data_IF_162911372221
#
_entry.id   IF_162911372221
#
_cell.length_a   1.000
_cell.length_b   1.000
_cell.length_c   1.000
_cell.angle_alpha   90.00
_cell.angle_beta   90.00
_cell.angle_gamma   90.00
#
_symmetry.space_group_name_H-M   'P 1'
#
loop_
_entity.id
_entity.type
_entity.pdbx_description
1 polymer ?
#
# COMPACT_ATOMS: atom_id res chain seq x y z
N UNK A 1 -22.53 -30.92 -42.52
CA UNK A 1 -21.75 -30.14 -41.64
C UNK A 1 -22.58 -29.70 -41.10
N UNK A 2 -22.45 -30.56 -39.65
CA UNK A 2 -22.92 -31.18 -38.10
C UNK A 2 -23.01 -29.77 -37.17
N UNK A 3 -24.39 -28.91 -37.14
CA UNK A 3 -24.77 -28.44 -36.62
C UNK A 3 -25.43 -29.26 -34.97
N UNK A 4 -24.50 -28.53 -34.12
CA UNK A 4 -25.19 -28.90 -32.97
C UNK A 4 -25.72 -27.82 -32.07
N UNK A 5 -27.13 -28.21 -31.98
CA UNK A 5 -28.34 -27.86 -31.01
C UNK A 5 -27.82 -27.91 -29.87
N UNK A 6 -27.79 -27.27 -28.51
CA UNK A 6 -27.77 -27.59 -27.21
C UNK A 6 -28.84 -27.02 -26.47
N UNK A 7 -29.75 -27.36 -25.92
CA UNK A 7 -31.03 -27.41 -25.57
C UNK A 7 -30.56 -26.87 -23.95
N UNK A 8 -30.91 -26.02 -23.52
CA UNK A 8 -30.76 -26.02 -21.68
C UNK A 8 -31.99 -26.18 -21.22
N UNK A 9 -32.21 -27.00 -20.69
CA UNK A 9 -33.58 -27.17 -20.25
C UNK A 9 -33.30 -27.31 -18.50
N UNK A 10 -34.00 -26.59 -18.35
CA UNK A 10 -34.21 -25.70 -16.74
C UNK A 10 -34.49 -27.01 -15.72
N UNK A 11 -33.87 -27.36 -14.60
CA UNK A 11 -34.40 -28.11 -13.46
C UNK A 11 -33.74 -27.76 -12.14
N UNK A 12 -35.16 -27.47 -11.56
CA UNK A 12 -35.10 -26.49 -10.45
C UNK A 12 -34.80 -27.93 -9.37
N UNK A 13 -34.25 -27.99 -7.97
CA UNK A 13 -33.94 -29.23 -7.60
C UNK A 13 -33.69 -28.20 -6.03
N UNK A 14 -34.53 -28.60 -5.11
CA UNK A 14 -34.88 -27.40 -4.13
C UNK A 14 -33.66 -28.12 -2.81
N UNK A 15 -32.81 -27.87 -2.04
CA UNK A 15 -32.00 -28.61 -1.28
C UNK A 15 -31.94 -27.76 0.32
N UNK A 16 -32.43 -28.67 1.21
CA UNK A 16 -32.97 -28.41 2.76
C UNK A 16 -32.16 -27.47 3.73
N UNK A 17 -33.04 -26.87 3.94
CA UNK A 17 -32.14 -25.84 4.89
C UNK A 17 -32.01 -26.95 6.65
N UNK A 18 -31.29 -27.40 6.83
CA UNK A 18 -30.77 -27.93 8.06
C UNK A 18 -30.88 -26.74 9.17
N UNK A 19 -32.01 -26.58 9.91
CA UNK A 19 -32.21 -25.52 11.11
C UNK A 19 -31.34 -26.30 12.22
N UNK A 20 -30.27 -25.92 13.01
CA UNK A 20 -29.34 -26.48 14.23
C UNK A 20 -30.89 -25.75 15.70
N UNK A 21 -31.45 -26.32 16.03
CA UNK A 21 -31.94 -26.40 17.24
C UNK A 21 -31.37 -26.25 18.26
N UNK A 22 -30.62 -25.21 19.06
CA UNK A 22 -30.19 -25.13 19.86
C UNK A 22 -31.48 -25.94 21.43
N UNK A 23 -31.01 -26.81 21.72
CA UNK A 23 -32.18 -27.06 23.12
C UNK A 23 -31.51 -26.22 24.30
N UNK A 24 -32.13 -25.25 24.76
CA UNK A 24 -32.14 -24.81 25.93
C UNK A 24 -32.88 -25.38 26.86
N UNK A 25 -32.15 -25.73 28.26
CA UNK A 25 -32.87 -26.38 29.20
C UNK A 25 -33.50 -25.53 30.28
N UNK A 26 -34.04 -25.81 30.53
CA UNK A 26 -34.98 -24.61 31.31
C UNK A 26 -35.08 -24.84 32.88
N UNK A 27 -35.00 -24.07 33.61
CA UNK A 27 -35.88 -23.16 35.33
C UNK A 27 -34.60 -23.82 36.40
N UNK A 28 -34.55 -22.68 37.53
CA UNK A 28 -34.43 -22.55 38.35
C UNK A 28 -32.83 -21.77 39.25
N UNK A 29 -32.93 -20.67 39.37
CA UNK A 29 -31.93 -20.61 40.72
C UNK A 29 -32.34 -18.82 41.12
N UNK A 30 -33.59 -18.61 41.37
CA UNK A 30 -34.26 -17.44 42.14
C UNK A 30 -33.64 -17.64 43.63
N UNK A 31 -32.28 -17.09 43.38
CA UNK A 31 -31.74 -16.68 45.21
C UNK A 31 -30.46 -16.04 44.97
N UNK A 32 -29.73 -15.34 44.43
CA UNK A 32 -28.75 -13.96 44.16
C UNK A 32 -29.02 -12.84 44.40
N UNK A 33 -30.26 -12.48 43.86
CA UNK A 33 -30.71 -11.13 43.87
C UNK A 33 -30.73 -10.02 44.89
N UNK A 34 -30.42 -10.21 45.97
CA UNK A 34 -30.37 -9.33 47.23
C UNK A 34 -29.57 -9.71 48.07
N UNK A 35 -28.37 -9.32 47.48
CA UNK A 35 -26.70 -8.90 48.51
C UNK A 35 -25.73 -8.40 47.41
N UNK A 36 -26.05 -7.35 46.79
CA UNK A 36 -24.39 -6.54 46.74
C UNK A 36 -24.89 -4.63 46.36
N UNK A 37 -25.41 -4.10 47.61
CA UNK A 37 -25.67 -2.76 47.38
C UNK A 37 -25.28 -2.48 48.51
N UNK A 38 -24.41 -2.34 49.04
CA UNK A 38 -23.10 -2.42 50.09
C UNK A 38 -21.44 -2.40 49.33
N UNK A 39 -20.50 -1.60 49.50
CA UNK A 39 -19.61 -1.65 49.51
C UNK A 39 -18.58 -1.52 47.91
N UNK A 40 -19.09 -0.17 47.36
CA UNK A 40 -18.30 0.74 46.23
C UNK A 40 -18.52 2.29 46.81
N UNK A 41 -17.62 2.32 47.81
CA UNK A 41 -17.70 3.91 48.31
C UNK A 41 -16.41 3.85 49.19
N UNK A 42 -15.20 4.58 48.74
CA UNK A 42 -14.08 4.93 48.88
C UNK A 42 -12.96 4.29 48.40
N UNK A 43 -12.08 5.30 47.94
CA UNK A 43 -10.34 4.78 47.83
C UNK A 43 -10.48 4.64 46.47
N UNK A 44 -9.72 5.27 45.32
CA UNK A 44 -8.85 5.13 44.63
C UNK A 44 -8.53 6.52 43.86
N UNK A 45 -7.96 7.69 44.50
CA UNK A 45 -6.42 7.99 44.28
C UNK A 45 -6.49 8.73 43.01
N UNK A 46 -6.57 10.28 42.81
CA UNK A 46 -6.44 11.51 42.03
C UNK A 46 -4.80 11.24 41.74
N UNK A 47 -5.24 10.60 40.91
CA UNK A 47 -3.37 10.83 39.35
C UNK A 47 -3.56 11.91 38.75
N UNK A 48 -2.30 12.48 39.10
CA UNK A 48 -1.86 13.87 38.33
C UNK A 48 -2.42 13.31 37.04
N UNK A 49 -2.85 14.01 35.98
CA UNK A 49 -2.64 14.21 34.74
C UNK A 49 -1.58 14.72 34.22
N UNK A 50 -0.17 14.05 34.34
CA UNK A 50 0.87 14.44 33.29
C UNK A 50 0.48 14.39 32.14
N UNK A 51 -0.20 15.81 31.70
CA UNK A 51 -0.44 16.42 31.00
C UNK A 51 1.22 16.49 30.17
N UNK A 52 2.28 15.52 29.31
CA UNK A 52 3.11 15.92 28.83
C UNK A 52 2.81 17.32 27.78
N UNK A 53 3.37 18.38 28.06
CA UNK A 53 3.01 19.42 26.59
C UNK A 53 3.70 17.96 25.76
N UNK A 54 3.20 18.57 24.48
CA UNK A 54 4.01 18.12 23.09
C UNK A 54 5.42 18.55 23.30
N UNK A 55 6.34 17.66 23.00
CA UNK A 55 7.68 18.46 22.97
C UNK A 55 7.62 19.33 21.56
N UNK A 56 7.87 20.50 22.19
CA UNK A 56 8.27 21.68 21.38
C UNK A 56 9.08 21.24 20.21
N UNK A 57 8.50 20.60 19.04
CA UNK A 57 9.35 20.84 17.58
C UNK A 57 10.07 21.78 17.00
N UNK A 58 11.80 21.31 17.91
CA UNK A 58 12.82 22.38 17.63
C UNK A 58 13.07 22.58 15.77
N UNK A 59 12.11 23.35 15.67
CA UNK A 59 12.86 23.94 14.38
C UNK A 59 13.47 22.90 13.21
N UNK A 60 12.09 22.31 12.48
CA UNK A 60 12.63 21.25 11.51
C UNK A 60 12.90 21.96 10.13
N UNK A 61 13.81 21.47 9.79
CA UNK A 61 14.36 21.98 8.25
C UNK A 61 13.25 21.34 7.73
N UNK A 62 12.48 22.16 6.35
CA UNK A 62 10.87 21.64 5.82
C UNK A 62 11.78 20.49 5.33
N UNK A 63 11.64 18.81 5.48
CA UNK A 63 11.60 17.88 5.09
C UNK A 63 11.08 17.60 3.16
N UNK A 64 12.29 18.02 2.24
CA UNK A 64 11.75 17.81 0.81
C UNK A 64 11.07 16.96 0.38
N UNK A 65 9.89 16.56 0.51
CA UNK A 65 8.84 15.70 0.19
C UNK A 65 8.81 15.82 -1.43
N UNK A 66 8.54 16.87 -2.21
CA UNK A 66 8.57 16.86 -3.47
C UNK A 66 10.04 16.42 -4.26
N UNK A 67 11.14 16.88 -3.60
CA UNK A 67 12.25 16.28 -4.46
C UNK A 67 12.26 15.02 -4.23
N UNK A 68 11.90 13.99 -3.03
CA UNK A 68 11.71 12.58 -3.38
C UNK A 68 11.07 12.12 -3.99
N UNK A 69 9.69 12.08 -4.66
CA UNK A 69 8.10 12.19 -5.02
C UNK A 69 8.91 11.98 -6.42
N UNK A 70 9.34 13.32 -6.86
CA UNK A 70 10.43 13.62 -8.18
C UNK A 70 11.19 12.55 -8.74
N UNK A 71 12.48 12.69 -7.55
CA UNK A 71 13.48 11.90 -8.21
C UNK A 71 12.48 10.36 -8.17
N UNK A 72 12.10 9.78 -7.51
CA UNK A 72 11.07 8.07 -7.72
C UNK A 72 10.67 8.24 -8.98
N UNK A 73 9.66 9.50 -9.17
CA UNK A 73 9.12 9.25 -10.97
C UNK A 73 9.94 9.74 -11.72
N UNK A 74 11.13 10.40 -11.49
CA UNK A 74 12.21 10.46 -12.83
C UNK A 74 12.72 9.24 -13.09
N UNK A 75 13.32 8.52 -12.13
CA UNK A 75 13.84 7.18 -12.49
C UNK A 75 12.96 5.68 -13.22
N UNK A 76 11.98 6.34 -13.11
CA UNK A 76 10.46 5.46 -13.37
C UNK A 76 10.90 5.73 -15.14
N UNK A 77 11.44 4.71 -16.13
CA UNK A 77 11.66 5.10 -17.56
C UNK A 77 10.53 4.22 -18.10
N UNK A 78 9.65 5.00 -18.94
CA UNK A 78 8.55 4.51 -19.95
C UNK A 78 9.79 3.96 -21.30
N UNK A 79 8.99 2.42 -21.18
CA UNK A 79 10.31 1.46 -22.18
C UNK A 79 10.33 2.48 -23.30
N UNK A 80 11.11 2.63 -24.01
CA UNK A 80 11.95 2.71 -25.25
C UNK A 80 11.37 1.42 -26.19
N UNK A 81 9.76 1.33 -26.71
CA UNK A 81 9.62 0.39 -27.53
C UNK A 81 10.32 0.31 -28.48
N UNK A 82 11.41 -0.62 -29.21
CA UNK A 82 11.50 -1.07 -30.73
C UNK A 82 10.97 -0.79 -31.48
N UNK A 83 11.32 -0.42 -33.02
CA UNK A 83 9.88 -0.54 -33.89
C UNK A 83 8.99 -1.63 -34.20
N UNK A 84 8.09 -1.23 -34.27
CA UNK A 84 7.16 -2.13 -34.50
C UNK A 84 6.72 -3.21 -33.09
N UNK A 85 7.33 -3.07 -32.07
CA UNK A 85 7.13 -4.02 -31.25
C UNK A 85 5.90 -2.97 -29.90
N UNK A 86 4.62 -4.01 -30.04
CA UNK A 86 3.79 -3.12 -29.60
C UNK A 86 4.14 -3.44 -27.68
N UNK A 87 3.51 -2.70 -26.67
CA UNK A 87 3.35 -2.32 -25.58
C UNK A 87 2.89 -3.97 -24.87
N UNK A 88 2.11 -4.90 -25.37
CA UNK A 88 1.82 -5.53 -24.97
C UNK A 88 2.73 -6.95 -25.26
N UNK A 89 3.72 -6.97 -26.33
CA UNK A 89 4.55 -7.56 -26.77
C UNK A 89 5.87 -7.47 -26.09
N UNK A 90 6.26 -6.19 -25.48
CA UNK A 90 7.03 -5.86 -24.14
C UNK A 90 6.78 -6.25 -22.96
N UNK A 91 5.66 -6.57 -22.19
CA UNK A 91 5.04 -6.97 -21.49
C UNK A 91 5.23 -8.38 -21.25
N UNK A 92 4.66 -9.18 -22.80
CA UNK A 92 4.86 -10.79 -22.61
C UNK A 92 6.62 -10.68 -22.58
N UNK A 93 7.29 -9.97 -23.04
CA UNK A 93 8.43 -9.99 -22.96
C UNK A 93 9.28 -10.20 -21.89
N UNK A 94 8.73 -9.25 -20.97
CA UNK A 94 9.22 -8.96 -19.62
C UNK A 94 8.85 -10.34 -18.63
N UNK A 95 7.43 -10.71 -18.99
CA UNK A 95 6.75 -11.94 -18.03
C UNK A 95 8.03 -12.96 -18.34
N UNK A 96 8.14 -13.25 -19.77
CA UNK A 96 9.07 -14.39 -19.99
C UNK A 96 10.68 -14.44 -19.46
N UNK A 97 10.86 -13.54 -18.80
CA UNK A 97 12.14 -13.05 -18.65
C UNK A 97 13.12 -12.78 -19.84
N UNK A 98 12.47 -11.66 -21.00
CA UNK A 98 13.35 -12.16 -21.98
C UNK A 98 13.57 -11.15 -22.72
N UNK A 99 13.13 -10.11 -21.79
CA UNK A 99 13.55 -8.56 -21.93
C UNK A 99 14.06 -7.92 -20.83
N UNK A 100 15.27 -7.19 -21.05
CA UNK A 100 15.70 -6.18 -19.81
C UNK A 100 14.92 -5.20 -19.89
N UNK A 101 14.47 -4.41 -18.54
CA UNK A 101 13.21 -3.75 -17.87
C UNK A 101 14.09 -2.51 -16.96
N UNK A 102 13.56 -1.53 -16.63
CA UNK A 102 13.68 -0.93 -15.73
C UNK A 102 14.97 -1.45 -14.73
N UNK A 103 15.74 -0.87 -14.19
CA UNK A 103 16.40 -1.69 -13.10
C UNK A 103 16.20 -0.68 -11.54
N UNK A 104 15.65 -1.51 -10.82
CA UNK A 104 14.92 -1.35 -9.82
C UNK A 104 15.71 -0.61 -8.53
N UNK A 105 17.15 -1.07 -8.81
CA UNK A 105 18.34 -0.57 -7.59
C UNK A 105 19.04 0.79 -8.27
N UNK A 106 18.28 1.88 -8.92
CA UNK A 106 18.54 3.29 -9.76
C UNK A 106 17.46 3.92 -8.48
N UNK A 107 16.62 3.66 -8.02
CA UNK A 107 15.76 4.34 -6.69
C UNK A 107 17.09 4.40 -5.70
N UNK A 108 17.68 4.06 -5.34
CA UNK A 108 18.86 4.24 -4.48
C UNK A 108 19.93 5.14 -5.27
N UNK A 109 20.09 6.28 -6.15
CA UNK A 109 20.50 6.76 -6.89
C UNK A 109 19.67 8.25 -6.43
N UNK A 110 18.71 8.37 -6.31
CA UNK A 110 17.57 8.63 -5.85
C UNK A 110 17.52 9.12 -4.68
N UNK A 111 16.76 8.45 -3.74
CA UNK A 111 16.65 7.85 -2.38
C UNK A 111 18.08 7.74 -1.51
N UNK A 112 18.47 8.98 -1.42
CA UNK A 112 20.16 8.89 -0.98
C UNK A 112 19.88 8.45 0.77
N UNK A 113 18.92 8.64 1.40
CA UNK A 113 18.86 8.30 2.63
C UNK A 113 18.53 6.56 3.23
N UNK A 114 18.19 6.20 1.75
CA UNK A 114 17.98 4.77 1.80
C UNK A 114 19.27 3.51 1.06
N UNK A 115 19.34 2.12 1.87
CA UNK A 115 20.40 1.21 1.14
C UNK A 115 20.08 -0.27 1.59
N UNK A 116 20.15 -0.45 0.18
CA UNK A 116 20.08 -2.60 0.93
C UNK A 116 21.00 -2.99 2.19
N UNK A 117 20.22 -3.46 2.99
CA UNK A 117 21.17 -4.68 3.33
C UNK A 117 22.22 -5.03 3.04
N UNK A 118 23.18 -5.17 3.54
CA UNK A 118 24.49 -5.52 3.53
C UNK A 118 24.36 -7.38 2.93
N UNK A 119 24.70 -7.35 1.44
CA UNK A 119 24.41 -8.53 0.87
C UNK A 119 23.12 -8.88 -0.05
N UNK A 120 22.68 -7.98 0.24
CA UNK A 120 21.15 -8.05 -0.53
C UNK A 120 21.39 -7.40 -1.32
N UNK A 121 20.31 -7.11 -2.50
CA UNK A 121 19.91 -6.57 -4.01
C UNK A 121 18.58 -6.34 -4.40
N UNK A 122 17.40 -5.35 -4.66
CA UNK A 122 16.61 -5.36 -4.74
C UNK A 122 16.62 -5.62 -6.38
N UNK A 123 15.15 -6.39 -6.55
CA UNK A 123 14.83 -6.83 -8.10
C UNK A 123 13.45 -6.91 -8.49
N UNK A 124 12.85 -7.18 -9.29
CA UNK A 124 11.41 -7.78 -9.34
C UNK A 124 11.00 -8.48 -10.84
N UNK A 125 10.28 -9.10 -10.40
CA UNK A 125 9.58 -10.48 -11.46
C UNK A 125 8.15 -9.46 -12.08
N UNK A 126 7.90 -9.97 -13.51
CA UNK A 126 6.67 -9.36 -13.89
C UNK A 126 5.32 -10.15 -13.64
N UNK A 127 4.38 -10.11 -12.73
CA UNK A 127 2.83 -10.98 -12.95
C UNK A 127 2.34 -10.23 -14.06
N UNK A 128 2.20 -11.05 -14.82
CA UNK A 128 1.16 -10.98 -15.88
C UNK A 128 -0.02 -11.83 -16.41
N UNK A 129 -1.01 -11.32 -15.94
CA UNK A 129 -2.24 -12.32 -16.49
C UNK A 129 -2.85 -11.35 -17.07
N UNK A 130 -4.08 -12.21 -17.54
CA UNK A 130 -5.23 -11.56 -18.48
C UNK A 130 -6.32 -10.68 -18.07
N UNK A 131 -5.94 -10.07 -16.35
CA UNK A 131 -7.07 -8.67 -16.52
C UNK A 131 -6.41 -7.85 -15.63
N UNK A 132 -4.53 -8.44 -15.21
CA UNK A 132 -3.99 -7.50 -14.76
C UNK A 132 -2.30 -7.42 -15.18
N UNK A 133 -1.11 -6.91 -15.35
CA UNK A 133 -0.16 -6.67 -14.79
C UNK A 133 0.54 -5.87 -14.01
N UNK A 134 2.11 -6.10 -13.48
CA UNK A 134 2.17 -5.29 -12.62
C UNK A 134 4.03 -5.77 -12.25
N UNK A 135 4.96 -5.27 -11.80
CA UNK A 135 5.67 -5.69 -11.21
C UNK A 135 5.64 -5.99 -9.69
N UNK A 136 6.43 -7.19 -9.05
CA UNK A 136 6.36 -7.59 -7.58
C UNK A 136 7.42 -7.55 -7.92
N UNK A 137 8.08 -6.48 -6.56
CA UNK A 137 9.10 -6.45 -6.09
C UNK A 137 9.88 -7.30 -5.05
N UNK A 138 11.10 -7.48 -4.82
CA UNK A 138 11.29 -8.32 -3.88
C UNK A 138 13.18 -7.83 -3.58
N UNK A 139 13.68 -8.12 -2.75
CA UNK A 139 14.62 -8.54 -2.05
C UNK A 139 15.29 -9.96 -2.26
N UNK A 140 16.83 -9.76 -2.71
CA UNK A 140 17.20 -11.27 -2.76
C UNK A 140 19.01 -11.05 -2.58
N UNK A 141 19.79 -12.04 -1.84
CA UNK A 141 21.13 -12.14 -1.86
C UNK A 141 21.65 -12.13 -2.96
N UNK A 142 22.55 -11.18 -2.72
CA UNK A 142 23.22 -10.94 -4.18
C UNK A 142 24.26 -12.14 -5.16
N UNK A 143 24.32 -13.29 -4.30
CA UNK A 143 25.10 -14.43 -4.69
C UNK A 143 23.45 -15.10 -5.64
N UNK A 144 22.89 -14.88 -5.19
CA UNK A 144 20.87 -15.35 -6.15
C UNK A 144 20.66 -15.04 -7.11
N UNK A 145 20.77 -16.01 -8.28
CA UNK A 145 20.18 -15.37 -9.55
C UNK A 145 19.28 -14.93 -9.48
N UNK A 146 18.47 -13.83 -10.40
CA UNK A 146 17.34 -13.03 -10.12
C UNK A 146 16.46 -14.26 -10.54
N UNK A 147 15.05 -14.22 -10.19
CA UNK A 147 13.49 -15.09 -10.72
C UNK A 147 13.37 -14.82 -12.11
N UNK A 148 13.59 -15.43 -12.74
CA UNK A 148 13.44 -15.19 -14.15
C UNK A 148 11.88 -15.10 -14.63
N UNK A 149 10.92 -15.57 -13.61
CA UNK A 149 9.22 -15.53 -13.93
C UNK A 149 8.66 -15.37 -12.67
N UNK A 150 7.64 -14.37 -12.69
CA UNK A 150 6.28 -14.32 -11.33
C UNK A 150 6.24 -15.88 -10.74
N UNK A 151 6.00 -17.09 -12.11
CA UNK A 151 6.14 -18.76 -11.40
C UNK A 151 6.93 -18.81 -10.49
N UNK A 152 7.93 -18.83 -10.82
CA UNK A 152 9.29 -18.87 -9.88
C UNK A 152 9.54 -18.62 -8.65
N UNK A 153 9.31 -16.84 -8.68
CA UNK A 153 9.69 -16.47 -7.88
C UNK A 153 8.36 -16.90 -6.87
N UNK A 154 6.99 -17.13 -7.01
CA UNK A 154 5.84 -17.52 -5.82
C UNK A 154 6.22 -19.09 -5.17
N UNK A 155 6.55 -19.92 -6.52
CA UNK A 155 7.05 -21.19 -6.37
C UNK A 155 8.13 -21.43 -4.99
N UNK A 156 9.52 -20.18 -4.83
CA UNK A 156 10.52 -20.50 -3.82
C UNK A 156 9.77 -19.90 -2.68
N UNK A 157 8.96 -18.94 -2.91
CA UNK A 157 8.66 -17.96 -1.39
C UNK A 157 7.23 -18.50 -0.63
N UNK A 158 6.44 -19.47 -1.50
CA UNK A 158 5.50 -20.35 -1.26
C UNK A 158 5.25 -21.50 -1.42
N UNK A 159 6.05 -22.39 -0.99
CA UNK A 159 5.64 -23.90 -1.45
C UNK A 159 4.66 -24.35 -0.86
N UNK A 160 4.02 -23.93 -0.73
CA UNK A 160 2.89 -24.27 -0.20
C UNK A 160 1.15 -23.59 -0.84
N UNK A 161 0.07 -24.60 -1.24
CA UNK A 161 -1.09 -24.26 -2.22
C UNK A 161 -1.72 -23.13 -1.76
N UNK A 162 -1.88 -22.28 -2.56
CA UNK A 162 -1.98 -20.72 -2.02
C UNK A 162 -1.81 -19.61 -1.33
N UNK A 163 -1.00 -18.77 -1.73
CA UNK A 163 -0.32 -17.89 -1.00
C UNK A 163 -1.79 -16.56 -1.07
N UNK A 164 -1.62 -16.31 -0.04
CA UNK A 164 -2.56 -14.95 0.23
C UNK A 164 -1.58 -14.07 -0.51
N UNK A 165 -2.64 -13.27 -1.50
CA UNK A 165 -1.71 -12.40 -2.46
C UNK A 165 -1.17 -11.04 -1.06
N UNK A 166 -1.55 -10.83 -0.76
CA UNK A 166 -1.41 -9.56 0.69
C UNK A 166 -0.33 -10.51 1.34
N UNK A 167 0.18 -11.64 1.32
CA UNK A 167 1.61 -12.17 1.95
C UNK A 167 2.72 -12.05 0.70
N UNK A 168 2.07 -12.33 -0.70
CA UNK A 168 3.06 -12.29 -1.77
C UNK A 168 3.96 -10.38 -1.83
N UNK A 169 3.35 -9.80 -1.63
CA UNK A 169 3.55 -8.36 -1.17
C UNK A 169 4.63 -8.49 -0.66
N UNK A 170 5.37 -9.29 -0.28
CA UNK A 170 6.59 -9.54 1.29
C UNK A 170 7.79 -7.97 1.12
N UNK A 171 7.55 -7.61 2.23
CA UNK A 171 7.67 -6.37 2.52
C UNK A 171 9.08 -6.38 1.87
N UNK A 172 9.57 -6.12 0.88
CA UNK A 172 10.86 -6.16 0.46
C UNK A 172 11.91 -5.03 0.81
N UNK A 173 11.03 -3.69 2.04
CA UNK A 173 11.66 -2.87 2.72
C UNK A 173 11.73 -3.10 4.26
N UNK A 174 11.84 -4.80 4.23
CA UNK A 174 12.49 -5.74 5.65
C UNK A 174 14.21 -5.59 4.89
N UNK A 175 14.22 -5.82 3.55
CA UNK A 175 16.22 -5.46 3.56
C UNK A 175 16.06 -3.89 3.43
N UNK A 176 15.58 -3.01 3.39
CA UNK A 176 15.92 -1.68 3.27
C UNK A 176 16.30 -0.93 4.36
N UNK A 177 17.46 -0.30 4.62
CA UNK A 177 17.88 0.45 5.70
C UNK A 177 17.81 1.92 5.30
N UNK A 178 17.56 2.82 6.31
CA UNK A 178 16.85 3.76 6.27
C UNK A 178 18.01 4.55 7.25
N UNK A 179 18.51 5.89 7.23
CA UNK A 179 19.78 6.51 7.75
C UNK A 179 19.54 6.54 8.94
N UNK A 180 18.23 6.34 9.73
CA UNK A 180 17.75 6.85 10.65
C UNK A 180 17.72 8.38 11.10
N UNK A 181 16.97 9.19 9.74
CA UNK A 181 16.91 10.69 9.40
C UNK A 181 15.35 10.54 9.50
N UNK A 182 14.46 11.56 9.17
CA UNK A 182 13.43 11.76 9.05
C UNK A 182 13.10 11.50 7.92
N UNK A 183 14.58 11.97 6.57
CA UNK A 183 13.91 11.96 5.03
C UNK A 183 13.86 10.58 4.98
N UNK A 184 14.88 9.60 5.56
CA UNK A 184 15.08 8.30 5.33
C UNK A 184 13.85 7.41 5.51
N UNK A 185 13.18 8.31 6.41
CA UNK A 185 12.02 7.40 7.06
C UNK A 185 10.39 7.82 6.04
N UNK A 186 10.75 9.05 5.50
CA UNK A 186 9.93 9.47 4.23
C UNK A 186 10.57 8.47 3.35
N UNK A 187 11.50 8.51 2.45
CA UNK A 187 11.78 7.86 1.65
C UNK A 187 11.40 6.33 1.47
N UNK A 188 11.79 5.64 2.71
CA UNK A 188 11.25 4.38 2.89
C UNK A 188 9.89 4.42 2.33
N UNK A 189 9.23 5.25 3.22
CA UNK A 189 7.54 4.80 2.70
C UNK A 189 7.28 5.56 1.48
N UNK A 190 7.66 6.62 0.73
CA UNK A 190 7.67 6.64 -0.59
C UNK A 190 8.47 5.95 -1.51
N UNK A 191 9.21 4.89 -1.41
CA UNK A 191 9.18 3.84 -2.31
C UNK A 191 8.46 2.59 -1.95
N UNK A 192 8.15 2.23 -0.78
CA UNK A 192 6.89 1.30 -0.53
C UNK A 192 5.18 1.55 -1.21
N UNK A 193 5.30 3.03 -1.37
CA UNK A 193 3.65 3.63 -1.62
C UNK A 193 4.20 3.37 -3.06
N UNK A 194 4.87 3.65 -4.00
CA UNK A 194 5.09 4.58 -5.28
C UNK A 194 6.07 3.06 -6.18
N UNK A 195 6.69 2.59 -5.28
CA UNK A 195 8.13 2.06 -5.97
C UNK A 195 7.73 0.56 -6.94
N UNK A 196 6.11 0.22 -7.08
CA UNK A 196 5.89 -0.61 -7.80
C UNK A 196 5.15 -0.46 -8.87
N UNK A 197 4.88 0.98 -9.36
CA UNK A 197 4.22 2.20 -9.80
C UNK A 197 4.84 2.23 -11.56
N UNK A 198 5.39 1.06 -12.36
CA UNK A 198 5.97 1.11 -13.79
C UNK A 198 5.55 -0.40 -13.85
N UNK A 199 5.33 0.21 -15.71
CA UNK A 199 4.96 -0.89 -16.29
C UNK A 199 3.19 -1.54 -15.70
N UNK A 200 2.51 -0.95 -15.46
CA UNK A 200 1.30 -1.04 -14.86
C UNK A 200 0.88 -1.35 -15.59
N UNK A 201 -0.22 -2.86 -15.95
CA UNK A 201 -1.11 -3.25 -17.28
C UNK A 201 -2.54 -3.44 -16.57
N UNK A 202 -3.63 -2.48 -17.24
CA UNK A 202 -5.14 -2.71 -17.20
C UNK A 202 -5.11 -2.67 -15.43
N UNK A 203 -5.85 -3.29 -14.85
CA UNK A 203 -6.58 -3.29 -13.52
C UNK A 203 -5.44 -2.95 -12.54
N UNK A 204 -4.16 -3.47 -13.10
CA UNK A 204 -3.04 -2.84 -12.26
C UNK A 204 -2.95 -1.60 -12.27
N UNK A 205 -3.35 -0.45 -12.97
CA UNK A 205 -3.25 0.80 -13.05
C UNK A 205 -4.42 1.35 -11.44
N UNK A 206 -4.73 0.49 -10.85
CA UNK A 206 -5.80 0.99 -9.76
C UNK A 206 -4.42 1.15 -8.52
N UNK A 207 -3.56 0.71 -8.80
CA UNK A 207 -2.29 1.41 -7.89
C UNK A 207 -1.43 2.37 -8.43
N UNK A 208 -2.27 3.42 -8.54
CA UNK A 208 -2.01 4.48 -9.09
C UNK A 208 -1.79 5.69 -7.82
N UNK A 209 -1.48 5.55 -6.36
CA UNK A 209 -0.70 6.10 -5.67
C UNK A 209 0.00 7.19 -6.07
N UNK A 210 -0.50 8.67 -5.59
CA UNK A 210 0.60 9.52 -5.59
C UNK A 210 0.73 10.48 -4.61
N UNK A 211 2.10 10.41 -3.76
CA UNK A 211 2.28 11.33 -2.74
C UNK A 211 2.03 13.02 -2.89
N UNK A 212 1.05 13.11 -2.14
CA UNK A 212 1.07 14.38 -2.30
C UNK A 212 1.51 15.45 -1.24
N UNK A 213 2.85 16.36 -1.55
CA UNK A 213 3.58 16.99 -0.59
C UNK A 213 3.05 18.20 -0.11
N UNK A 214 2.52 19.07 -1.06
CA UNK A 214 2.11 20.15 -1.00
C UNK A 214 0.85 20.81 -1.98
N UNK A 215 0.36 21.99 -1.86
CA UNK A 215 -0.69 22.86 -2.25
C UNK A 215 -0.24 22.85 -4.02
N UNK A 216 0.99 23.51 -4.06
CA UNK A 216 1.91 23.16 -5.35
C UNK A 216 1.44 21.74 -6.51
N UNK A 217 1.64 20.63 -5.44
CA UNK A 217 1.31 19.25 -6.23
C UNK A 217 0.10 19.00 -6.70
N UNK A 218 -1.19 19.45 -5.62
CA UNK A 218 -2.13 19.90 -5.88
C UNK A 218 -2.61 20.27 -7.11
N UNK A 219 -2.49 21.53 -7.61
CA UNK A 219 -2.63 22.18 -8.41
C UNK A 219 -2.13 21.79 -9.64
N UNK A 220 -0.89 21.05 -9.92
CA UNK A 220 -0.15 20.27 -10.48
C UNK A 220 -1.39 19.24 -11.11
N UNK A 221 -1.45 18.37 -10.18
CA UNK A 221 -2.24 17.11 -10.16
C UNK A 221 -3.83 17.29 -11.09
N UNK A 222 -4.36 18.27 -10.23
CA UNK A 222 -5.52 19.10 -11.08
C UNK A 222 -5.27 19.27 -12.42
N UNK A 223 -4.18 20.05 -12.92
CA UNK A 223 -4.18 20.65 -13.87
C UNK A 223 -3.79 19.65 -15.40
N UNK A 224 -3.37 18.21 -14.79
CA UNK A 224 -2.59 17.07 -15.78
C UNK A 224 -3.30 16.57 -16.10
N UNK A 225 -4.83 16.50 -15.19
CA UNK A 225 -5.82 15.37 -15.76
C UNK A 225 -5.44 13.73 -16.04
N UNK A 226 -4.48 12.58 -15.21
CA UNK A 226 -3.30 11.95 -15.92
C UNK A 226 -3.98 10.88 -16.15
N UNK A 227 -5.44 10.28 -15.46
CA UNK A 227 -5.39 9.12 -15.88
C UNK A 227 -7.12 8.99 -15.81
N UNK A 228 -8.03 9.81 -15.12
CA UNK A 228 -9.37 10.09 -15.27
C UNK A 228 -9.42 11.43 -16.40
N UNK A 229 -9.33 11.35 -17.69
CA UNK A 229 -9.49 12.82 -18.29
C UNK A 229 -10.75 13.63 -18.21
N UNK A 230 -11.59 12.87 -16.50
CA UNK A 230 -12.70 13.90 -15.83
C UNK A 230 -12.32 14.92 -15.12
N UNK A 231 -12.98 16.06 -15.09
CA UNK A 231 -12.73 17.13 -14.50
C UNK A 231 -13.13 16.74 -12.74
N UNK A 232 -12.29 17.12 -11.84
CA UNK A 232 -12.66 17.27 -10.18
C UNK A 232 -13.84 17.54 -10.21
N UNK A 233 -14.72 17.17 -9.37
CA UNK A 233 -16.20 17.39 -9.16
C UNK A 233 -15.99 19.12 -8.13
N UNK A 234 -16.41 20.29 -8.15
CA UNK A 234 -16.29 21.08 -7.18
C UNK A 234 -15.93 20.83 -5.95
N UNK A 235 -16.80 20.44 -5.38
CA UNK A 235 -17.27 19.67 -3.91
C UNK A 235 -15.67 19.08 -3.73
N UNK A 236 -15.25 18.23 -4.40
CA UNK A 236 -13.50 17.52 -4.24
C UNK A 236 -12.73 18.20 -4.22
N UNK A 237 -12.57 19.70 -5.13
CA UNK A 237 -11.36 20.59 -5.08
C UNK A 237 -11.48 21.39 -4.32
N UNK A 238 -13.08 22.23 -3.33
CA UNK A 238 -13.03 22.56 -2.15
C UNK A 238 -12.22 22.22 -1.44
N UNK A 239 -13.00 20.76 -0.97
CA UNK A 239 -11.97 19.31 0.27
C UNK A 239 -10.49 19.86 0.08
N UNK A 240 -9.68 19.20 -1.07
CA UNK A 240 -8.56 18.94 -1.21
C UNK A 240 -7.57 19.93 -0.84
N UNK A 241 -8.07 21.54 -1.41
CA UNK A 241 -7.49 22.25 -1.05
C UNK A 241 -7.28 22.97 -0.06
N UNK A 242 -8.62 22.20 1.00
CA UNK A 242 -7.99 22.55 2.76
C UNK A 242 -7.35 21.62 3.49
N UNK A 243 -6.75 20.84 2.19
CA UNK A 243 -5.96 19.14 3.30
C UNK A 243 -4.55 20.50 3.46
N UNK A 244 -4.08 20.00 4.72
CA UNK A 244 -2.44 19.65 5.13
C UNK A 244 -1.64 18.77 4.73
N UNK A 245 -1.08 18.96 3.63
CA UNK A 245 -0.06 18.00 2.78
C UNK A 245 0.78 17.49 3.19
N UNK A 246 1.46 18.90 4.22
CA UNK A 246 2.96 18.91 4.78
C UNK A 246 3.25 17.48 5.56
N UNK A 247 4.45 17.01 4.67
CA UNK A 247 4.24 15.14 5.89
C UNK A 247 4.75 15.49 6.95
N UNK A 248 4.29 14.37 8.16
CA UNK A 248 4.81 15.14 9.80
C UNK A 248 5.16 13.55 9.90
N UNK A 249 7.04 13.81 10.11
CA UNK A 249 7.87 12.57 10.77
C UNK A 249 7.88 13.18 12.13
N UNK A 250 7.64 12.27 13.18
CA UNK A 250 8.03 12.22 14.72
C UNK A 250 9.10 10.78 14.96
N UNK A 251 10.19 10.86 15.01
CA UNK A 251 11.35 9.89 15.78
C UNK A 251 10.99 10.55 17.36
N UNK A 252 10.37 9.24 18.30
CA UNK A 252 10.91 8.85 19.08
C UNK A 252 11.66 8.07 19.52
N UNK A 253 12.13 7.40 20.74
CA UNK A 253 13.21 6.49 20.96
C UNK A 253 13.51 5.21 20.25
N UNK A 254 12.43 4.34 20.35
CA UNK A 254 11.85 2.97 19.56
C UNK A 254 11.17 3.12 18.68
N UNK A 255 10.71 4.04 18.01
CA UNK A 255 9.59 4.31 16.94
C UNK A 255 9.45 5.35 16.21
N UNK A 256 9.22 5.22 14.72
CA UNK A 256 8.76 6.59 14.07
C UNK A 256 7.51 6.56 13.91
N UNK A 257 7.16 7.56 13.52
CA UNK A 257 5.70 7.97 13.14
C UNK A 257 5.88 8.51 12.00
N UNK A 258 5.10 8.65 10.98
CA UNK A 258 4.82 9.24 9.44
C UNK A 258 3.56 8.89 9.24
N UNK A 259 3.22 10.85 8.89
CA UNK A 259 1.98 10.90 7.89
C UNK A 259 2.16 11.52 7.15
N UNK A 260 1.62 10.96 5.94
CA UNK A 260 1.54 11.16 4.61
C UNK A 260 -0.13 11.52 4.59
N UNK A 261 -0.53 12.28 2.56
CA UNK A 261 -1.36 12.69 2.01
C UNK A 261 -0.83 12.06 0.94
N UNK A 262 -1.59 10.95 0.17
CA UNK A 262 -1.81 10.50 -1.00
C UNK A 262 -3.07 10.63 -1.86
N UNK A 263 -2.77 10.26 -2.85
CA UNK A 263 -3.92 10.99 -4.00
C UNK A 263 -3.95 9.06 -4.76
N UNK A 264 -5.53 8.78 -4.67
CA UNK A 264 -5.56 8.07 -5.92
C UNK A 264 -6.47 8.28 -6.77
N UNK A 265 -6.95 7.75 -7.97
CA UNK A 265 -7.95 8.11 -9.06
C UNK A 265 -9.22 7.14 -8.55
N UNK A 266 -8.82 5.97 -7.35
CA UNK A 266 -10.05 5.45 -6.73
C UNK A 266 -10.52 5.25 -5.23
N UNK A 267 -9.80 6.18 -4.69
CA UNK A 267 -9.86 6.16 -3.32
C UNK A 267 -10.21 7.92 -3.12
N UNK A 268 -10.03 8.89 -4.22
CA UNK A 268 -9.19 10.07 -3.62
C UNK A 268 -7.96 10.18 -2.44
N UNK A 269 -8.22 11.77 -1.82
CA UNK A 269 -7.19 11.98 -0.79
C UNK A 269 -7.42 10.74 0.16
N UNK A 270 -6.67 10.51 0.61
CA UNK A 270 -6.09 9.60 1.93
C UNK A 270 -4.91 9.88 2.99
N UNK A 271 -4.85 10.29 4.08
CA UNK A 271 -4.36 10.34 5.11
C UNK A 271 -3.94 9.29 5.52
N UNK A 272 -2.60 8.31 5.45
CA UNK A 272 -1.84 7.37 6.01
C UNK A 272 -0.87 8.05 6.94
N UNK A 273 -1.01 7.35 8.55
CA UNK A 273 -0.32 7.52 9.63
C UNK A 273 0.13 5.92 9.71
N UNK A 274 1.43 6.06 9.93
CA UNK A 274 2.05 4.42 9.54
C UNK A 274 3.38 4.84 11.15
N UNK A 275 3.34 4.10 11.61
CA UNK A 275 4.32 3.71 12.89
C UNK A 275 5.50 2.73 12.93
N UNK A 276 6.47 2.99 12.85
CA UNK A 276 7.38 1.62 12.37
C UNK A 276 8.08 1.97 13.34
N UNK A 277 9.23 0.14 13.72
CA UNK A 277 10.42 0.25 14.50
C UNK A 277 11.62 1.21 13.61
N UNK A 278 12.16 2.04 14.80
CA UNK A 278 13.46 2.71 14.09
C UNK A 278 14.52 2.37 13.75
N UNK A 279 14.54 1.14 14.81
CA UNK A 279 15.48 0.22 14.27
C UNK A 279 15.51 -0.54 13.33
N UNK A 280 16.51 -0.81 12.42
CA UNK A 280 16.35 -1.68 11.26
C UNK A 280 15.76 -3.38 11.60
N UNK A 281 14.87 -3.99 11.19
CA UNK A 281 14.30 -4.23 9.57
C UNK A 281 13.25 -3.14 9.64
N UNK A 282 13.10 -2.12 10.29
CA UNK A 282 11.77 -1.07 10.43
C UNK A 282 10.51 -1.20 10.66
N UNK A 283 10.43 -2.23 11.10
CA UNK A 283 9.08 -3.35 11.30
C UNK A 283 7.68 -2.21 11.21
N UNK A 284 6.40 -2.33 10.58
CA UNK A 284 5.57 -1.31 10.87
C UNK A 284 4.38 -2.23 11.96
N UNK A 285 4.66 -1.27 12.90
CA UNK A 285 3.89 -2.02 14.11
C UNK A 285 2.27 -1.62 13.61
N UNK A 286 1.61 -0.65 13.39
CA UNK A 286 0.71 0.22 13.07
C UNK A 286 0.54 1.16 11.82
N UNK A 287 -0.58 0.59 10.59
CA UNK A 287 -1.03 1.92 9.57
C UNK A 287 -2.40 2.19 9.81
N UNK A 288 -2.53 3.16 9.91
CA UNK A 288 -3.77 3.95 9.56
C UNK A 288 -4.40 4.08 8.64
N UNK A 289 -5.71 4.07 7.82
CA UNK A 289 -5.75 4.88 6.78
C UNK A 289 -6.96 5.87 6.87
N UNK A 290 -7.16 6.98 6.66
CA UNK A 290 -8.47 7.94 6.87
C UNK A 290 -8.51 8.69 5.64
N UNK A 291 -10.13 8.33 4.70
CA UNK A 291 -9.99 8.95 3.68
C UNK A 291 -10.34 10.16 4.07
N UNK A 292 -9.77 11.30 3.38
CA UNK A 292 -9.67 12.54 3.50
C UNK A 292 -11.05 13.57 3.19
N UNK A 293 -11.03 13.06 1.49
CA UNK A 293 -11.93 13.35 0.28
C UNK A 293 -12.32 12.38 -0.56
N UNK A 294 -13.65 11.68 -0.30
CA UNK A 294 -13.87 10.62 -1.35
C UNK A 294 -13.87 11.10 -2.64
N UNK A 295 -12.67 10.46 -4.03
CA UNK A 295 -13.20 10.65 -5.37
C UNK A 295 -13.89 9.46 -6.19
N UNK A 296 -14.57 10.05 -6.65
CA UNK A 296 -15.43 9.17 -7.50
C UNK A 296 -14.54 9.32 -9.10
N UNK A 297 -14.21 8.80 -9.40
CA UNK A 297 -13.23 9.00 -11.13
C UNK A 297 -14.99 8.55 -11.86
N UNK A 298 -16.07 7.63 -11.53
CA UNK A 298 -17.38 8.18 -12.42
C UNK A 298 -16.82 6.81 -13.21
N UNK A 299 -16.14 6.01 -13.44
CA UNK A 299 -16.01 4.83 -14.06
C UNK A 299 -16.34 3.53 -13.29
N UNK A 300 -17.29 2.97 -14.02
CA UNK A 300 -18.40 1.70 -13.19
C UNK A 300 -17.61 0.72 -13.85
N UNK A 301 -17.91 -0.45 -13.31
CA UNK A 301 -17.19 -2.22 -14.20
C UNK A 301 -18.58 -2.99 -14.13
#
# INVERSE_FOLDING_TARGET
>A
MVLLHVNFASTAGALHRKALAVVMPSAENSFYRALALASITLLLLVAPACTHPPAASTGASSIDCQGIVDGLVSVRTSPELADGTTYTDFLNGLAAGTLEGFDVNDYFSVLTHLSMELGYTLDYVYDYGFLAGEPILYARPVNQAPYETYSAFAESEYPDDFPDIQKLRHDFTAHIQADDTPEGFLELLALRTMGSQFYLHWHAAYHDAEIICNQATLEALIAERRYSRMAFPPGVLKKARAIDFEPVIALDEDTVTVRLVTFTDWGGFIEETTILNRSFPHTILLQEQRVLVEYDCGIVY
#
